data_IF_191014071444
#
_entry.id   IF_191014071444
#
_cell.length_a   1.000
_cell.length_b   1.000
_cell.length_c   1.000
_cell.angle_alpha   90.00
_cell.angle_beta   90.00
_cell.angle_gamma   90.00
#
_symmetry.space_group_name_H-M   'P 1'
#
loop_
_entity.id
_entity.type
_entity.pdbx_description
1 polymer ?
#
# COMPACT_ATOMS: atom_id res chain seq x y z
N UNK A 1 -26.54 12.85 25.33
CA UNK A 1 -26.94 11.35 25.73
C UNK A 1 -25.96 10.87 24.40
N UNK A 2 -25.49 9.99 24.63
CA UNK A 2 -24.21 8.99 24.72
C UNK A 2 -25.62 7.69 24.06
N UNK A 3 -25.01 7.45 22.93
CA UNK A 3 -25.63 6.41 22.24
C UNK A 3 -24.27 5.48 21.64
N UNK A 4 -24.15 4.68 22.30
CA UNK A 4 -23.40 3.62 21.89
C UNK A 4 -23.97 2.78 21.11
N UNK A 5 -23.23 2.30 19.87
CA UNK A 5 -23.88 1.38 18.83
C UNK A 5 -22.51 0.40 18.29
N UNK A 6 -22.47 -0.88 18.59
CA UNK A 6 -22.29 -1.92 18.33
C UNK A 6 -20.41 -1.93 17.94
N UNK A 7 -19.67 -1.56 18.89
CA UNK A 7 -17.93 -3.09 19.39
C UNK A 7 -18.64 -4.49 18.50
N UNK A 8 -18.78 -4.47 17.27
CA UNK A 8 -19.23 -5.71 16.59
C UNK A 8 -18.41 -6.31 15.66
N UNK A 9 -17.42 -6.31 15.40
CA UNK A 9 -16.91 -6.50 13.99
C UNK A 9 -15.53 -7.50 14.67
N UNK A 10 -15.61 -8.62 15.08
CA UNK A 10 -14.60 -9.26 15.30
C UNK A 10 -12.84 -9.07 15.32
N UNK A 11 -12.15 -8.55 16.15
CA UNK A 11 -10.97 -8.36 16.61
C UNK A 11 -10.30 -8.54 15.12
N UNK A 12 -10.30 -7.10 14.69
CA UNK A 12 -9.53 -6.81 12.89
C UNK A 12 -8.36 -7.23 13.17
N UNK A 13 -7.90 -8.37 12.45
CA UNK A 13 -6.73 -8.39 12.33
C UNK A 13 -5.71 -7.29 12.62
N UNK A 14 -4.85 -7.06 13.31
CA UNK A 14 -4.36 -6.12 13.35
C UNK A 14 -2.93 -6.62 12.27
N UNK A 15 -3.36 -4.95 11.41
CA UNK A 15 -2.25 -4.75 9.89
C UNK A 15 -0.58 -4.85 10.87
N UNK A 16 0.05 -5.92 10.66
CA UNK A 16 1.27 -5.69 11.19
C UNK A 16 2.29 -4.99 10.18
N UNK A 17 2.90 -4.11 10.69
CA UNK A 17 4.09 -3.05 9.41
C UNK A 17 5.37 -3.47 9.56
N UNK A 18 6.12 -3.32 8.41
CA UNK A 18 7.46 -3.67 8.27
C UNK A 18 8.47 -4.10 10.35
N UNK A 19 8.97 -4.95 10.86
CA UNK A 19 9.50 -5.38 11.98
C UNK A 19 9.86 -3.90 11.93
N UNK A 20 11.10 -3.21 11.12
CA UNK A 20 12.07 -2.32 11.50
C UNK A 20 10.99 -1.15 11.82
N UNK A 21 9.84 -0.98 11.58
CA UNK A 21 8.86 0.38 12.02
C UNK A 21 7.85 -0.19 13.05
N UNK A 22 7.47 -1.40 13.65
CA UNK A 22 7.30 -1.99 14.97
C UNK A 22 8.30 -1.37 15.97
N UNK A 23 9.61 -1.60 15.75
CA UNK A 23 10.47 -1.81 16.66
C UNK A 23 10.37 -0.70 16.97
N UNK A 24 11.12 1.01 16.09
CA UNK A 24 11.33 1.85 16.28
C UNK A 24 9.67 2.84 16.88
N UNK A 25 8.57 2.20 16.89
CA UNK A 25 7.25 2.84 17.23
C UNK A 25 6.46 3.81 16.02
N UNK A 26 7.07 3.69 14.84
CA UNK A 26 7.04 4.25 13.20
C UNK A 26 5.26 3.74 12.91
N UNK A 27 4.94 2.80 13.60
CA UNK A 27 3.91 1.70 12.85
C UNK A 27 2.54 2.19 13.60
N UNK A 28 2.51 2.71 14.39
CA UNK A 28 1.33 3.63 15.49
C UNK A 28 1.22 5.14 14.89
N UNK A 29 2.20 5.69 14.50
CA UNK A 29 1.78 7.10 13.35
C UNK A 29 1.54 6.71 12.23
N UNK A 30 1.77 5.54 11.98
CA UNK A 30 1.64 4.98 10.18
C UNK A 30 -0.10 4.63 10.49
N UNK A 31 -0.07 4.21 11.13
CA UNK A 31 -1.73 3.67 11.40
C UNK A 31 -2.78 4.91 11.46
N UNK A 32 -2.08 5.46 12.35
CA UNK A 32 -3.16 6.92 12.55
C UNK A 32 -3.23 7.87 11.15
N UNK A 33 -2.29 8.12 10.76
CA UNK A 33 -2.22 8.67 8.87
C UNK A 33 -2.87 7.69 8.24
N UNK A 34 -2.81 7.05 7.91
CA UNK A 34 -3.28 5.82 7.54
C UNK A 34 -4.96 6.22 7.29
N UNK A 35 -5.06 5.71 8.85
CA UNK A 35 -6.51 5.69 9.04
C UNK A 35 -7.25 6.79 8.81
N UNK A 36 -6.60 8.07 9.24
CA UNK A 36 -7.22 9.25 8.69
C UNK A 36 -7.24 10.22 7.35
N UNK A 37 -6.91 9.05 6.40
CA UNK A 37 -6.67 9.47 4.87
C UNK A 37 -7.60 8.31 4.17
N UNK A 38 -8.10 7.32 4.74
CA UNK A 38 -8.66 6.31 4.14
C UNK A 38 -10.03 7.19 3.78
N UNK A 39 -10.52 6.67 2.21
CA UNK A 39 -11.31 7.25 1.22
C UNK A 39 -11.77 5.72 0.75
N UNK A 40 -13.29 6.24 0.27
CA UNK A 40 -13.75 5.48 -0.38
C UNK A 40 -13.11 5.51 -1.61
N UNK A 41 -12.70 4.44 -2.17
CA UNK A 41 -11.79 4.28 -3.78
C UNK A 41 -13.00 4.68 -4.95
N UNK A 42 -14.43 4.35 -4.56
CA UNK A 42 -15.57 4.24 -5.53
C UNK A 42 -16.71 4.00 -4.59
N UNK A 43 -17.94 4.49 -5.04
CA UNK A 43 -19.24 3.42 -4.30
C UNK A 43 -19.56 2.25 -4.74
N UNK A 44 -18.52 1.79 -6.06
CA UNK A 44 -18.77 0.49 -6.77
C UNK A 44 -17.44 -0.37 -6.30
N UNK A 45 -16.82 0.11 -5.43
CA UNK A 45 -16.06 -0.71 -4.58
C UNK A 45 -16.07 -0.62 -3.44
N UNK A 46 -16.28 -1.87 -2.54
CA UNK A 46 -16.18 -2.06 -1.47
C UNK A 46 -14.85 -1.44 -0.40
N UNK A 47 -13.94 -1.52 -0.71
CA UNK A 47 -12.64 -1.47 0.06
C UNK A 47 -12.60 0.32 0.18
N UNK A 48 -12.00 0.42 1.90
CA UNK A 48 -11.73 1.45 1.74
C UNK A 48 -9.72 1.78 1.68
N UNK A 49 -9.51 2.49 1.27
CA UNK A 49 -8.01 2.53 0.88
C UNK A 49 -7.68 3.67 1.33
N UNK A 50 -6.31 4.37 1.61
CA UNK A 50 -5.74 5.16 2.57
C UNK A 50 -5.24 6.41 1.12
N UNK A 51 -5.95 8.04 1.11
CA UNK A 51 -5.11 8.27 -0.04
C UNK A 51 -3.90 9.32 0.60
N UNK A 52 -3.07 8.93 -0.59
CA UNK A 52 -1.41 9.99 -0.16
C UNK A 52 -1.02 11.04 -0.71
N UNK A 53 -0.37 11.92 -0.72
CA UNK A 53 -0.19 13.19 -1.39
C UNK A 53 1.48 13.20 -2.00
N UNK A 54 1.59 13.25 -3.09
CA UNK A 54 3.29 12.84 -3.58
C UNK A 54 3.43 14.72 -3.20
N UNK A 55 4.36 14.51 -1.99
CA UNK A 55 5.01 15.81 -1.92
C UNK A 55 6.30 15.34 -2.25
N UNK A 56 7.20 16.56 -2.06
CA UNK A 56 8.68 16.22 -2.89
C UNK A 56 9.33 15.27 -2.21
N UNK A 57 9.26 14.95 -0.48
CA UNK A 57 9.77 14.01 0.09
C UNK A 57 9.08 12.51 -0.40
N UNK A 58 8.15 12.12 -0.66
CA UNK A 58 7.45 11.08 -0.71
C UNK A 58 8.05 10.68 -2.33
N UNK A 59 7.47 11.71 -3.32
CA UNK A 59 8.36 11.62 -4.61
C UNK A 59 10.25 11.32 -4.75
N UNK A 60 10.90 12.34 -3.92
CA UNK A 60 11.99 11.37 -3.67
C UNK A 60 12.57 9.81 -3.00
N UNK A 61 11.46 9.47 -2.21
CA UNK A 61 11.29 8.24 -1.78
C UNK A 61 10.87 7.14 -2.53
N UNK A 62 9.95 7.56 -3.46
CA UNK A 62 9.72 6.45 -4.59
C UNK A 62 10.78 6.42 -5.74
N UNK A 63 10.99 7.59 -5.94
CA UNK A 63 12.39 7.60 -6.96
C UNK A 63 13.21 7.06 -6.35
N UNK A 64 13.53 6.67 -4.99
CA UNK A 64 14.73 5.86 -5.00
C UNK A 64 14.24 4.44 -4.66
N UNK A 65 13.17 4.31 -4.67
CA UNK A 65 12.55 2.82 -5.23
C UNK A 65 12.99 2.12 -6.50
N UNK A 66 12.58 3.42 -6.97
CA UNK A 66 12.75 3.26 -8.68
C UNK A 66 13.90 2.63 -9.55
N UNK A 67 14.88 3.53 -8.89
CA UNK A 67 16.54 3.45 -8.84
C UNK A 67 17.09 2.20 -8.33
N UNK A 68 16.41 1.62 -7.29
CA UNK A 68 16.96 0.82 -6.75
C UNK A 68 16.32 -0.57 -7.34
N UNK A 69 15.53 -0.67 -7.83
CA UNK A 69 14.83 -1.78 -9.14
C UNK A 69 13.84 -2.43 -7.94
N UNK A 70 13.48 -1.88 -7.13
CA UNK A 70 12.20 -2.39 -6.03
C UNK A 70 10.79 -2.18 -6.40
N UNK A 71 10.31 -1.72 -8.06
CA UNK A 71 8.94 -1.44 -8.27
C UNK A 71 8.92 -2.25 -9.71
N UNK A 72 8.00 -2.85 -9.67
CA UNK A 72 6.74 -2.96 -10.95
C UNK A 72 5.93 -2.51 -10.94
N UNK A 73 6.09 -2.51 -12.52
CA UNK A 73 5.08 -1.26 -13.15
C UNK A 73 4.09 -2.32 -13.54
N UNK A 74 2.71 -1.61 -13.84
CA UNK A 74 1.38 -2.43 -14.28
C UNK A 74 0.53 -3.44 -13.64
N UNK A 75 -0.56 -3.63 -13.98
CA UNK A 75 -1.56 -4.86 -13.16
C UNK A 75 -0.76 -6.19 -13.53
N UNK A 76 -0.39 -6.51 -14.51
CA UNK A 76 -0.70 -7.66 -14.93
C UNK A 76 1.05 -8.46 -14.70
N UNK A 77 1.73 -7.58 -14.48
CA UNK A 77 3.37 -7.96 -13.39
C UNK A 77 3.11 -8.28 -12.01
N UNK A 78 2.23 -6.95 -11.52
CA UNK A 78 2.22 -7.52 -10.09
C UNK A 78 1.11 -8.09 -9.88
N UNK A 79 0.24 -8.99 -10.33
CA UNK A 79 -0.57 -10.08 -10.36
C UNK A 79 0.10 -11.44 -10.37
N UNK A 80 1.45 -11.14 -11.36
CA UNK A 80 2.40 -12.09 -11.50
C UNK A 80 3.03 -12.29 -10.29
N UNK A 81 3.75 -10.92 -10.23
CA UNK A 81 4.48 -10.90 -8.86
C UNK A 81 4.39 -11.50 -7.75
N UNK A 82 3.11 -11.34 -7.05
CA UNK A 82 2.19 -11.54 -6.07
C UNK A 82 1.76 -13.09 -5.83
N UNK A 83 1.31 -13.12 -7.11
CA UNK A 83 0.96 -15.15 -6.95
C UNK A 83 2.11 -15.85 -6.83
N UNK A 84 3.17 -15.45 -7.14
CA UNK A 84 4.99 -16.36 -7.39
C UNK A 84 5.02 -15.98 -6.31
N UNK A 85 5.43 -14.86 -5.38
CA UNK A 85 5.58 -14.74 -3.76
C UNK A 85 4.66 -15.69 -3.05
N UNK A 86 2.91 -15.26 -3.27
CA UNK A 86 2.30 -16.44 -2.26
C UNK A 86 2.45 -17.81 -2.42
N UNK A 87 2.65 -18.46 -3.57
CA UNK A 87 3.37 -20.08 -4.11
C UNK A 87 4.16 -20.48 -3.48
N UNK A 88 5.37 -19.26 -3.15
CA UNK A 88 6.68 -19.51 -2.83
C UNK A 88 6.30 -19.87 -1.18
N UNK A 89 5.66 -18.73 -0.49
CA UNK A 89 5.25 -18.88 0.91
C UNK A 89 4.84 -20.26 1.33
N UNK A 90 3.72 -20.38 0.47
CA UNK A 90 2.86 -21.75 0.28
C UNK A 90 3.90 -22.86 0.51
N UNK A 91 4.95 -22.73 -0.08
CA UNK A 91 5.82 -24.02 -0.39
C UNK A 91 6.78 -24.02 1.03
N UNK A 92 7.26 -22.99 1.26
CA UNK A 92 7.95 -22.66 2.29
C UNK A 92 7.94 -23.37 3.54
N UNK A 93 6.13 -23.11 3.86
CA UNK A 93 5.39 -22.97 4.80
C UNK A 93 5.33 -24.43 5.37
N UNK A 94 4.64 -25.24 4.33
CA UNK A 94 4.68 -26.37 4.36
C UNK A 94 5.93 -27.26 4.97
N UNK A 95 6.89 -26.33 4.75
CA UNK A 95 8.36 -27.05 5.34
C UNK A 95 8.98 -26.38 6.75
N UNK A 96 7.92 -25.47 7.45
CA UNK A 96 8.23 -24.90 9.03
C UNK A 96 7.11 -24.96 9.58
N UNK A 97 7.36 -25.60 10.49
CA UNK A 97 6.72 -26.04 11.88
C UNK A 97 5.65 -25.05 12.71
N UNK A 98 6.25 -23.65 12.29
CA UNK A 98 5.82 -22.62 13.22
C UNK A 98 5.03 -21.76 12.43
N UNK A 99 3.51 -21.06 12.98
CA UNK A 99 2.74 -20.14 12.23
C UNK A 99 4.06 -19.04 12.06
N UNK A 100 4.23 -18.37 10.78
CA UNK A 100 4.99 -17.03 10.65
C UNK A 100 3.40 -16.07 10.64
N UNK A 101 3.48 -14.99 11.83
CA UNK A 101 2.30 -13.99 11.24
C UNK A 101 3.09 -13.16 10.35
N UNK A 102 1.81 -12.78 9.71
CA UNK A 102 1.52 -12.31 8.13
C UNK A 102 1.73 -10.50 8.58
N UNK A 103 2.42 -10.13 7.63
CA UNK A 103 2.56 -9.19 7.41
C UNK A 103 3.18 -7.93 6.53
N UNK A 104 2.66 -7.18 6.73
CA UNK A 104 2.98 -6.19 5.09
C UNK A 104 4.42 -5.86 4.80
N UNK A 105 4.62 -6.36 3.58
CA UNK A 105 6.09 -6.47 3.02
C UNK A 105 5.61 -5.76 1.52
N UNK A 106 4.68 -5.99 0.97
CA UNK A 106 4.43 -4.88 -0.40
C UNK A 106 3.38 -3.74 -0.38
N UNK A 107 3.48 -2.82 -0.99
CA UNK A 107 2.94 -1.79 -1.38
C UNK A 107 2.33 -0.96 -2.73
N UNK A 108 1.28 -1.72 -2.87
CA UNK A 108 0.66 -1.04 -4.21
C UNK A 108 0.27 0.28 -3.93
N UNK A 109 0.75 0.96 -5.17
CA UNK A 109 0.61 2.69 -5.12
C UNK A 109 -0.39 2.78 -6.51
N UNK A 110 -1.65 3.02 -6.33
CA UNK A 110 -2.50 3.54 -7.91
C UNK A 110 -2.33 5.36 -7.80
N UNK A 111 -2.63 5.59 -8.87
CA UNK A 111 -2.95 7.00 -9.36
C UNK A 111 -4.62 7.27 -9.42
N UNK A 112 -5.00 8.07 -9.30
CA UNK A 112 -6.22 8.31 -8.79
C UNK A 112 -6.71 8.85 -10.01
N UNK A 113 -6.62 8.67 -11.68
CA UNK A 113 -7.29 8.90 -12.93
C UNK A 113 -7.85 7.31 -13.36
N UNK A 114 -7.92 6.12 -12.42
CA UNK A 114 -8.22 5.17 -12.51
C UNK A 114 -10.01 4.73 -13.00
N UNK A 115 -10.01 3.77 -14.10
CA UNK A 115 -11.63 3.46 -14.26
C UNK A 115 -12.11 2.23 -13.44
N UNK A 116 -13.47 2.37 -13.05
CA UNK A 116 -13.71 1.99 -12.48
C UNK A 116 -13.56 -0.14 -13.05
N UNK A 117 -13.12 -0.56 -13.90
CA UNK A 117 -12.90 -1.76 -14.04
C UNK A 117 -10.96 -2.06 -13.65
N UNK A 118 -10.55 -0.25 -14.16
CA UNK A 118 -9.08 -0.45 -12.88
C UNK A 118 -9.20 -1.02 -11.52
N UNK A 119 -9.88 -0.18 -10.60
CA UNK A 119 -10.52 0.08 -9.76
C UNK A 119 -10.65 -2.00 -9.01
N UNK A 120 -12.09 -1.79 -9.80
CA UNK A 120 -12.47 -3.25 -9.48
C UNK A 120 -11.33 -4.46 -9.58
N UNK A 121 -9.98 -4.74 -10.20
CA UNK A 121 -9.01 -5.01 -10.28
C UNK A 121 -7.73 -5.12 -9.64
N UNK A 122 -7.67 -3.42 -9.13
CA UNK A 122 -7.11 -3.42 -7.63
C UNK A 122 -7.70 -3.90 -6.46
N UNK A 123 -8.85 -4.39 -5.72
CA UNK A 123 -9.91 -4.72 -5.52
C UNK A 123 -9.53 -5.91 -5.11
N UNK A 124 -9.67 -6.51 -6.33
CA UNK A 124 -9.64 -8.03 -6.29
C UNK A 124 -7.76 -8.41 -5.86
N UNK A 125 -7.02 -8.48 -6.33
CA UNK A 125 -5.63 -7.79 -5.80
C UNK A 125 -5.59 -7.95 -4.06
N UNK A 126 -6.06 -6.86 -3.63
CA UNK A 126 -6.42 -6.88 -2.47
C UNK A 126 -6.97 -7.88 -1.45
N UNK A 127 -7.93 -8.12 -1.78
CA UNK A 127 -8.86 -9.52 -1.83
C UNK A 127 -7.89 -10.74 -1.38
N UNK A 128 -6.98 -10.89 -2.37
CA UNK A 128 -6.57 -11.87 -2.56
C UNK A 128 -4.71 -11.73 -1.80
N UNK A 129 -4.54 -10.87 -1.69
CA UNK A 129 -3.28 -10.41 -0.58
C UNK A 129 -2.84 -9.58 0.39
N UNK A 130 -4.33 -9.19 0.82
CA UNK A 130 -4.65 -8.09 2.11
C UNK A 130 -2.92 -8.67 2.80
N UNK A 131 -3.30 -9.69 3.44
CA UNK A 131 -2.30 -10.78 4.17
C UNK A 131 -0.56 -9.79 4.31
N UNK A 132 0.04 -9.68 3.36
CA UNK A 132 0.79 -8.77 2.94
C UNK A 132 1.25 -7.74 2.39
N UNK A 133 0.09 -7.45 1.59
CA UNK A 133 -0.30 -5.76 0.99
C UNK A 133 -0.84 -4.89 1.53
N UNK A 134 -0.71 -4.12 1.72
CA UNK A 134 -1.65 -2.92 1.30
C UNK A 134 -1.43 -1.82 0.12
N UNK A 135 -2.30 -0.88 -0.17
CA UNK A 135 -2.56 -0.44 -1.19
C UNK A 135 -3.03 1.03 -0.76
N UNK A 136 -2.36 2.25 -1.55
CA UNK A 136 -2.88 3.07 -1.46
C UNK A 136 -3.19 3.74 -2.84
N UNK A 137 -3.99 5.05 -2.42
CA UNK A 137 -4.01 5.85 -3.83
C UNK A 137 -3.69 6.80 -3.58
N UNK A 138 -2.69 7.83 -4.91
CA UNK A 138 -1.58 8.72 -5.19
C UNK A 138 -2.42 9.30 -5.46
N UNK A 139 -2.45 11.03 -4.78
CA UNK A 139 -3.67 12.15 -5.69
C UNK A 139 -2.52 12.71 -6.94
N UNK A 140 -2.48 11.80 -7.69
CA UNK A 140 -2.10 12.73 -8.93
C UNK A 140 -2.54 11.69 -10.15
N UNK A 141 -2.48 12.36 -11.56
CA UNK A 141 -3.18 11.45 -12.69
C UNK A 141 -1.58 10.62 -12.63
N UNK A 142 -1.81 9.35 -14.17
CA UNK A 142 -1.52 8.27 -14.32
C UNK A 142 -0.06 8.97 -14.93
N UNK A 143 0.23 10.39 -15.41
CA UNK A 143 1.41 11.00 -16.53
C UNK A 143 2.26 11.63 -14.92
N UNK A 144 1.41 12.63 -14.34
CA UNK A 144 2.60 12.68 -13.16
C UNK A 144 2.65 11.40 -12.36
N UNK A 145 2.29 10.69 -12.00
CA UNK A 145 2.34 9.60 -11.27
C UNK A 145 4.06 8.90 -12.09
N UNK A 146 3.66 8.37 -13.38
CA UNK A 146 4.83 8.24 -14.01
C UNK A 146 6.18 8.84 -13.69
N UNK A 147 5.78 10.17 -14.23
CA UNK A 147 7.02 11.33 -14.10
C UNK A 147 7.44 10.93 -12.29
N UNK A 148 7.04 10.90 -11.41
CA UNK A 148 7.24 10.99 -10.46
C UNK A 148 8.28 9.68 -10.33
N UNK A 149 8.02 8.48 -10.45
CA UNK A 149 8.46 7.40 -10.76
C UNK A 149 9.91 7.20 -11.19
N UNK A 150 9.82 7.83 -12.36
CA UNK A 150 10.73 7.48 -13.55
C UNK A 150 11.75 8.77 -13.93
N UNK A 151 11.05 9.75 -13.76
CA UNK A 151 11.93 11.30 -14.13
C UNK A 151 11.39 11.50 -15.83
N UNK A 152 10.71 10.69 -16.16
CA UNK A 152 10.39 10.86 -17.82
C UNK A 152 8.95 11.02 -17.78
N UNK A 153 8.21 11.68 -19.16
CA UNK A 153 6.78 11.63 -19.37
C UNK A 153 6.13 9.77 -19.56
N UNK A 154 5.82 9.27 -18.97
CA UNK A 154 5.44 7.75 -18.92
C UNK A 154 4.06 7.46 -18.20
N UNK A 155 3.07 6.77 -18.73
CA UNK A 155 1.67 6.73 -17.97
C UNK A 155 1.88 5.27 -17.07
N UNK A 156 1.82 5.81 -15.75
CA UNK A 156 1.83 4.74 -14.76
C UNK A 156 0.24 4.73 -13.91
N UNK A 157 -0.08 3.83 -14.06
CA UNK A 157 -1.56 3.38 -13.14
C UNK A 157 -1.44 2.82 -11.63
N UNK A 158 -0.32 1.83 -11.70
CA UNK A 158 -0.17 1.02 -10.64
C UNK A 158 1.00 1.02 -10.74
N UNK A 159 1.81 0.63 -9.67
CA UNK A 159 2.99 0.03 -9.00
C UNK A 159 2.83 -0.94 -8.18
N UNK A 160 3.57 -1.39 -7.86
CA UNK A 160 4.00 -2.78 -6.59
C UNK A 160 5.44 -2.32 -6.17
N UNK A 161 5.65 -1.73 -5.24
CA UNK A 161 7.15 -1.74 -4.13
C UNK A 161 7.11 -3.31 -3.33
N UNK A 162 8.33 -3.58 -3.95
CA UNK A 162 8.05 -5.40 -3.43
C UNK A 162 9.26 -5.60 -2.61
N UNK A 163 9.78 -4.68 -2.36
CA UNK A 163 10.86 -4.75 -1.05
C UNK A 163 10.56 -4.20 0.39
N UNK A 164 10.75 -4.66 1.20
CA UNK A 164 10.54 -4.71 2.68
C UNK A 164 11.11 -3.30 2.55
N UNK A 165 12.43 -3.10 2.42
CA UNK A 165 13.26 -1.81 3.20
C UNK A 165 12.84 -0.60 2.57
N UNK A 166 12.12 -0.54 0.97
CA UNK A 166 11.37 0.32 0.71
C UNK A 166 10.51 1.05 0.85
N UNK A 167 9.48 -0.78 0.59
CA UNK A 167 7.96 -0.10 2.13
C UNK A 167 8.17 0.37 2.98
N UNK A 168 9.24 0.13 3.66
CA UNK A 168 9.43 1.24 5.13
C UNK A 168 10.46 2.32 5.05
N UNK A 169 10.93 2.44 4.14
CA UNK A 169 11.15 4.14 3.94
C UNK A 169 9.77 4.86 3.17
N UNK A 170 8.92 4.27 2.65
CA UNK A 170 7.97 5.04 2.15
C UNK A 170 6.92 5.27 3.15
N UNK A 171 6.42 4.26 4.07
CA UNK A 171 6.28 4.41 5.30
C UNK A 171 6.69 5.21 5.89
N UNK A 172 8.13 5.09 6.49
CA UNK A 172 8.44 6.16 7.61
C UNK A 172 8.23 7.88 6.56
N UNK A 173 8.42 8.23 5.32
CA UNK A 173 7.66 9.43 5.18
C UNK A 173 6.21 9.58 5.16
N UNK A 174 5.39 8.43 4.91
CA UNK A 174 3.90 9.33 5.39
C UNK A 174 3.53 9.23 6.73
N UNK A 175 4.48 8.09 7.13
CA UNK A 175 3.94 8.34 9.26
C UNK A 175 4.38 10.12 9.34
N UNK A 176 5.52 10.43 9.16
CA UNK A 176 6.20 11.73 9.63
C UNK A 176 4.81 13.12 9.47
N UNK A 177 4.25 12.55 8.28
CA UNK A 177 2.65 13.79 8.11
C UNK A 177 1.54 13.30 8.41
N UNK A 178 0.68 14.78 8.85
CA UNK A 178 -0.42 14.76 9.23
C UNK A 178 -1.66 15.94 8.45
N UNK A 179 -2.75 14.91 8.26
CA UNK A 179 -3.60 15.71 7.35
C UNK A 179 -3.14 17.26 7.03
N UNK A 180 -2.57 18.50 7.74
CA UNK A 180 -2.41 19.45 7.67
C UNK A 180 -1.34 20.13 6.39
N UNK A 181 -0.73 18.78 6.32
CA UNK A 181 0.74 19.19 5.58
C UNK A 181 0.56 19.62 4.31
N UNK A 182 -1.32 19.51 3.69
CA UNK A 182 -1.41 19.59 2.57
C UNK A 182 -2.67 20.44 2.58
N UNK A 183 -2.78 21.38 1.34
CA UNK A 183 -3.45 22.50 1.16
C UNK A 183 -4.65 21.70 0.73
#
# INVERSE_FOLDING_TARGET
>A
MLSQRNDKTGKGAEILFPRQLEADGTADALRHTLFERTTKLRPDVESDIPLIYPDGILEDALQKAALARRIVYGYDDIEKELFNEERGIDAASRRSASPRRKRISRLILCSRDGSGRFYRRIERLLQLYSARVLVCLVDCDADAFGRILTGRERRIKVVLVEHKDAVSAIFRVLALRTRTDFP
#
